data_IF_506447618421
#
_entry.id   IF_506447618421
#
_cell.length_a   1.000
_cell.length_b   1.000
_cell.length_c   1.000
_cell.angle_alpha   90.00
_cell.angle_beta   90.00
_cell.angle_gamma   90.00
#
_symmetry.space_group_name_H-M   'P 1'
#
loop_
_entity.id
_entity.type
_entity.pdbx_description
1 polymer ?
#
# COMPACT_ATOMS: atom_id res chain seq x y z
N UNK A 1 23.44 7.29 21.98
CA UNK A 1 23.43 8.51 20.30
C UNK A 1 22.52 6.91 20.00
N UNK A 2 20.85 7.25 20.50
CA UNK A 2 19.87 6.51 19.17
C UNK A 2 20.11 6.49 18.06
N UNK A 3 20.56 5.21 17.00
CA UNK A 3 20.52 5.77 15.86
C UNK A 3 19.11 6.31 14.91
N UNK A 4 19.26 6.92 14.25
CA UNK A 4 18.17 7.16 13.70
C UNK A 4 17.55 6.50 13.06
N UNK A 5 15.76 6.30 12.97
CA UNK A 5 14.90 4.79 12.23
C UNK A 5 15.34 4.68 11.27
N UNK A 6 15.93 3.61 10.91
CA UNK A 6 16.68 3.54 9.46
C UNK A 6 15.41 3.35 7.96
N UNK A 7 14.24 3.27 8.70
CA UNK A 7 12.99 3.43 7.32
C UNK A 7 12.70 5.17 7.33
N UNK A 8 13.02 5.76 8.40
CA UNK A 8 12.97 7.54 8.32
C UNK A 8 14.26 8.01 6.82
N UNK A 9 15.64 7.35 7.56
CA UNK A 9 16.57 7.78 6.88
C UNK A 9 15.98 7.16 4.93
N UNK A 10 15.88 5.72 5.04
CA UNK A 10 15.32 5.48 4.00
C UNK A 10 13.92 6.37 2.84
N UNK A 11 13.35 6.54 3.84
CA UNK A 11 12.00 7.64 3.20
C UNK A 11 12.77 9.39 2.64
N UNK A 12 13.45 10.19 3.83
CA UNK A 12 14.07 10.76 3.68
C UNK A 12 15.30 10.76 1.89
N UNK A 13 15.59 9.55 1.73
CA UNK A 13 16.95 9.64 0.76
C UNK A 13 16.04 9.58 -0.43
N UNK A 14 14.65 8.69 -0.43
CA UNK A 14 13.37 8.66 -1.58
C UNK A 14 13.11 9.77 -2.00
N UNK A 15 12.72 10.76 -0.72
CA UNK A 15 12.13 12.16 -0.92
C UNK A 15 13.15 13.60 -1.92
N UNK A 16 14.57 12.88 -1.40
CA UNK A 16 15.25 13.48 -1.79
C UNK A 16 15.59 13.44 -3.53
N UNK A 17 15.36 12.21 -3.48
CA UNK A 17 15.76 11.73 -5.37
C UNK A 17 14.54 11.81 -6.26
N UNK A 18 13.35 11.94 -5.28
CA UNK A 18 12.03 12.71 -6.04
C UNK A 18 11.47 13.85 -5.98
N UNK A 19 12.60 15.13 -5.38
CA UNK A 19 12.26 16.33 -5.15
C UNK A 19 11.00 16.72 -4.13
N UNK A 20 10.66 15.32 -3.17
CA UNK A 20 9.50 15.99 -2.64
C UNK A 20 9.54 16.10 -1.01
N UNK A 21 9.32 16.45 -0.11
CA UNK A 21 9.24 16.85 0.88
C UNK A 21 8.29 15.47 1.96
N UNK A 22 7.96 14.96 2.82
CA UNK A 22 7.92 13.64 3.82
C UNK A 22 5.98 14.20 3.94
N UNK A 23 4.93 14.97 3.41
CA UNK A 23 4.03 15.22 3.90
C UNK A 23 3.90 15.05 2.07
N UNK A 24 4.36 15.55 1.43
CA UNK A 24 4.15 15.25 -0.40
C UNK A 24 4.19 13.38 -0.53
N UNK A 25 5.54 13.00 -0.50
CA UNK A 25 5.35 11.69 0.03
C UNK A 25 4.54 11.08 0.78
N UNK A 26 4.31 11.34 1.71
CA UNK A 26 3.49 10.50 2.76
C UNK A 26 1.79 10.31 1.84
N UNK A 27 1.29 11.40 1.19
CA UNK A 27 -0.33 11.45 0.43
C UNK A 27 -0.08 10.56 -0.57
N UNK A 28 1.21 11.32 -1.32
CA UNK A 28 1.39 10.22 -2.53
C UNK A 28 1.43 8.52 -2.15
N UNK A 29 2.38 8.03 -1.12
CA UNK A 29 2.07 6.95 -0.79
C UNK A 29 1.20 6.18 0.09
N UNK A 30 0.30 6.96 0.26
CA UNK A 30 -0.96 6.35 0.77
C UNK A 30 -2.34 5.90 -0.40
N UNK A 31 -2.17 7.18 -1.63
CA UNK A 31 -2.50 6.55 -2.64
C UNK A 31 -2.43 5.78 -3.41
N UNK A 32 -1.01 5.24 -3.61
CA UNK A 32 -0.48 4.08 -4.04
C UNK A 32 -0.99 2.76 -3.26
N UNK A 33 -0.46 2.78 -2.04
CA UNK A 33 -1.01 2.05 -1.46
C UNK A 33 -2.56 1.58 -1.14
N UNK A 34 -3.86 2.14 -0.73
CA UNK A 34 -4.83 1.92 -0.67
C UNK A 34 -5.20 1.71 -2.61
N UNK A 35 -4.83 2.21 -3.51
CA UNK A 35 -4.91 2.02 -5.24
C UNK A 35 -4.07 0.69 -5.05
N UNK A 36 -3.34 0.19 -4.53
CA UNK A 36 -2.29 -0.88 -4.92
C UNK A 36 -3.46 -2.33 -4.09
N UNK A 37 -3.81 -2.17 -3.13
CA UNK A 37 -4.73 -3.02 -2.07
C UNK A 37 -5.77 -3.49 -3.19
N UNK A 38 -6.23 -2.52 -3.84
CA UNK A 38 -7.64 -2.29 -4.78
C UNK A 38 -7.17 -3.18 -5.97
N UNK A 39 -6.21 -2.91 -6.41
CA UNK A 39 -5.39 -3.50 -7.77
C UNK A 39 -4.84 -4.89 -7.63
N UNK A 40 -4.49 -5.58 -6.21
CA UNK A 40 -4.27 -6.96 -6.00
C UNK A 40 -5.55 -7.86 -6.22
N UNK A 41 -6.62 -7.04 -5.26
CA UNK A 41 -8.17 -8.17 -5.91
C UNK A 41 -8.67 -7.71 -7.05
N UNK A 42 -8.37 -7.10 -7.79
CA UNK A 42 -9.00 -6.84 -9.18
C UNK A 42 -8.13 -8.02 -10.09
N UNK A 43 -6.75 -7.92 -9.57
CA UNK A 43 -5.81 -8.71 -10.11
C UNK A 43 -6.25 -10.48 -9.91
N UNK A 44 -6.43 -10.57 -8.58
CA UNK A 44 -6.67 -11.58 -7.88
C UNK A 44 -7.66 -12.66 -8.14
N UNK A 45 -9.01 -11.91 -8.47
CA UNK A 45 -9.87 -12.16 -8.80
C UNK A 45 -10.05 -12.80 -9.94
N UNK A 46 -9.71 -12.29 -11.09
CA UNK A 46 -10.04 -12.59 -12.51
C UNK A 46 -9.06 -14.45 -12.87
N UNK A 47 -7.62 -14.04 -11.69
CA UNK A 47 -6.94 -15.10 -12.54
C UNK A 47 -7.54 -16.35 -11.32
N UNK A 48 -8.24 -16.28 -10.39
CA UNK A 48 -8.18 -17.45 -9.29
C UNK A 48 -9.76 -17.55 -9.19
N UNK A 49 -10.53 -16.68 -9.63
CA UNK A 49 -12.00 -16.64 -9.26
C UNK A 49 -12.62 -15.73 -7.74
N UNK A 50 -13.34 -16.12 -7.50
CA UNK A 50 -13.49 -14.98 -6.22
C UNK A 50 -13.08 -15.95 -4.53
N UNK A 51 -13.72 -17.22 -4.57
CA UNK A 51 -13.55 -17.56 -3.64
C UNK A 51 -11.32 -18.19 -3.46
N UNK A 52 -10.98 -18.51 -3.85
CA UNK A 52 -9.47 -18.29 -4.11
C UNK A 52 -8.90 -17.11 -3.82
N UNK A 53 -9.76 -16.23 -4.71
CA UNK A 53 -8.98 -15.01 -5.15
C UNK A 53 -9.26 -13.97 -3.74
N UNK A 54 -10.08 -13.97 -2.81
CA UNK A 54 -10.26 -13.69 -1.92
C UNK A 54 -9.70 -15.00 -0.75
N UNK A 55 -9.50 -15.35 -0.71
CA UNK A 55 -8.46 -16.15 0.67
C UNK A 55 -7.07 -15.78 -0.01
N UNK A 56 -6.32 -15.64 -1.17
CA UNK A 56 -4.93 -15.12 -1.12
C UNK A 56 -4.62 -13.88 -0.99
N UNK A 57 -6.03 -13.07 -1.01
CA UNK A 57 -6.20 -11.74 -0.85
C UNK A 57 -5.98 -11.58 1.03
N UNK A 58 -7.07 -12.37 0.86
CA UNK A 58 -6.96 -12.12 2.69
C UNK A 58 -5.61 -12.40 3.67
N UNK A 59 -4.62 -13.70 2.76
CA UNK A 59 -3.19 -13.71 3.35
C UNK A 59 -2.65 -13.08 3.64
N UNK A 60 -2.71 -11.30 2.39
CA UNK A 60 -1.79 -10.84 2.40
C UNK A 60 -2.04 -9.34 3.25
N UNK A 61 -3.54 -9.38 4.02
CA UNK A 61 -4.16 -8.95 5.00
C UNK A 61 -3.64 -9.49 6.18
N UNK A 62 -3.83 -10.55 6.08
CA UNK A 62 -3.23 -11.18 7.55
C UNK A 62 -1.71 -10.78 7.85
N UNK A 63 -0.64 -10.96 6.77
CA UNK A 63 0.59 -10.67 7.10
C UNK A 63 0.82 -8.99 7.25
N UNK A 64 -0.17 -8.06 6.80
CA UNK A 64 -0.04 -6.85 6.93
C UNK A 64 -0.90 -7.09 8.59
N UNK A 65 -2.01 -7.44 9.42
CA UNK A 65 -2.28 -7.55 10.19
C UNK A 65 -0.66 -7.96 11.44
N UNK A 66 -0.13 -8.81 11.31
CA UNK A 66 1.24 -9.11 11.63
C UNK A 66 2.21 -8.37 11.87
N UNK A 67 2.29 -7.45 10.92
CA UNK A 67 3.65 -6.49 10.98
C UNK A 67 2.95 -5.57 11.35
N UNK A 68 1.83 -4.51 11.79
CA UNK A 68 1.05 -3.73 12.39
C UNK A 68 0.88 -4.29 14.27
N UNK A 69 0.89 -5.66 14.47
CA UNK A 69 0.96 -6.09 15.63
C UNK A 69 1.86 -5.66 15.87
N UNK A 70 3.09 -6.40 15.24
CA UNK A 70 4.81 -6.25 16.16
C UNK A 70 4.98 -4.51 16.02
N UNK A 71 5.04 -3.79 14.88
CA UNK A 71 4.66 -2.55 15.20
C UNK A 71 4.09 -1.70 16.51
N UNK A 72 3.08 -2.38 16.87
CA UNK A 72 2.06 -1.54 17.94
C UNK A 72 2.52 -2.21 18.97
N UNK A 73 2.98 -3.65 19.72
CA UNK A 73 3.91 -4.07 20.75
C UNK A 73 5.14 -3.28 20.87
N UNK A 74 5.72 -3.29 19.49
CA UNK A 74 7.11 -2.19 19.92
C UNK A 74 6.75 -0.83 20.34
N UNK A 75 6.13 -0.19 19.54
CA UNK A 75 5.57 1.50 20.42
C UNK A 75 5.05 1.58 21.13
N UNK A 76 4.03 0.87 21.50
CA UNK A 76 3.45 0.35 23.13
C UNK A 76 4.80 0.07 24.50
N UNK A 77 5.70 -0.76 23.76
CA UNK A 77 6.84 -1.00 24.84
C UNK A 77 6.10 -2.39 25.61
N UNK A 78 5.31 -2.95 24.60
CA UNK A 78 5.13 -4.61 25.28
C UNK A 78 5.31 -6.25 25.18
N UNK A 79 5.75 -6.55 26.24
CA UNK A 79 5.98 -7.41 25.60
C UNK A 79 5.03 -8.87 25.73
N UNK A 80 4.04 -8.91 26.06
CA UNK A 80 2.69 -9.38 26.50
C UNK A 80 1.35 -8.56 26.35
N UNK A 81 0.32 -9.23 25.97
CA UNK A 81 -0.87 -8.96 26.13
C UNK A 81 -1.82 -9.93 26.90
N UNK A 82 -1.97 -9.52 27.74
CA UNK A 82 -2.82 -10.42 29.50
C UNK A 82 -4.20 -10.10 29.12
N UNK A 83 -5.02 -8.76 28.78
CA UNK A 83 -6.11 -8.79 29.28
C UNK A 83 -6.75 -8.34 27.43
N UNK A 84 -7.88 -7.77 27.16
CA UNK A 84 -8.41 -7.54 26.43
C UNK A 84 -8.50 -5.96 26.06
N UNK A 85 -8.74 -5.07 27.22
CA UNK A 85 -7.99 -3.98 27.20
C UNK A 85 -6.75 -3.69 26.51
N UNK A 86 -5.52 -4.06 26.78
CA UNK A 86 -4.51 -4.07 26.28
C UNK A 86 -4.32 -4.55 24.71
N UNK A 87 -5.41 -5.15 24.55
CA UNK A 87 -5.24 -5.74 23.00
C UNK A 87 -6.08 -4.54 21.93
N UNK A 88 -7.20 -3.81 23.01
CA UNK A 88 -8.22 -2.95 22.69
C UNK A 88 -6.95 -1.63 21.98
N UNK A 89 -5.85 -1.06 22.66
CA UNK A 89 -4.88 -0.44 22.55
C UNK A 89 -3.94 -0.66 22.01
N UNK A 90 -3.43 -1.42 21.37
CA UNK A 90 -2.87 -2.65 20.16
C UNK A 90 -3.39 -2.28 19.01
N UNK A 91 -4.91 -2.54 19.02
CA UNK A 91 -5.68 -2.25 17.59
C UNK A 91 -6.02 -0.93 17.49
N UNK A 92 -6.02 0.20 18.29
CA UNK A 92 -5.63 1.43 17.94
C UNK A 92 -4.58 1.85 17.49
N UNK A 93 -3.49 1.28 17.83
CA UNK A 93 -2.19 1.53 17.29
C UNK A 93 -2.25 1.70 15.77
N UNK A 94 -2.70 -0.05 15.58
CA UNK A 94 -2.54 -0.71 14.10
C UNK A 94 -3.36 0.01 13.44
N UNK A 95 -4.71 0.84 13.77
CA UNK A 95 -5.47 1.67 12.69
C UNK A 95 -4.79 2.99 12.65
N UNK A 96 -3.75 3.45 13.46
CA UNK A 96 -3.71 5.02 13.62
C UNK A 96 -2.10 5.02 12.84
N UNK A 97 -1.71 3.56 12.48
CA UNK A 97 -0.42 3.25 11.47
C UNK A 97 -0.93 3.81 10.59
N UNK A 98 -2.12 3.44 9.86
CA UNK A 98 -2.42 3.34 8.48
C UNK A 98 -3.46 5.08 8.43
N UNK A 99 -3.21 6.11 8.70
CA UNK A 99 -3.55 7.21 9.26
C UNK A 99 -5.05 7.03 9.69
N UNK A 100 -5.61 6.46 10.45
CA UNK A 100 -7.18 6.02 10.76
C UNK A 100 -7.75 6.70 12.23
N UNK A 101 -8.25 7.71 11.94
CA UNK A 101 -8.76 8.67 12.82
C UNK A 101 -9.42 7.43 13.85
N UNK A 102 -8.75 6.82 14.72
CA UNK A 102 -9.17 5.88 15.68
C UNK A 102 -9.68 6.76 17.26
N UNK A 103 -10.84 6.26 18.02
CA UNK A 103 -11.45 7.08 18.93
C UNK A 103 -11.50 5.19 19.70
N UNK A 104 -11.42 5.43 20.66
CA UNK A 104 -11.59 4.35 22.06
C UNK A 104 -13.07 4.84 22.55
N UNK A 105 -14.40 4.20 22.69
CA UNK A 105 -15.52 4.58 23.29
C UNK A 105 -15.48 4.05 24.25
N UNK A 106 -15.06 2.43 24.43
CA UNK A 106 -15.18 1.93 25.57
C UNK A 106 -14.25 0.45 25.73
N UNK A 107 -13.60 0.50 26.17
CA UNK A 107 -12.17 -0.30 26.85
C UNK A 107 -12.37 -0.82 28.34
N UNK A 108 -13.21 -2.00 28.29
CA UNK A 108 -12.94 -2.45 29.43
C UNK A 108 -12.90 -4.07 29.71
N UNK A 109 -12.71 -5.17 30.54
CA UNK A 109 -12.04 -6.14 30.78
C UNK A 109 -13.11 -7.38 29.83
N UNK A 110 -14.64 -6.94 29.31
CA UNK A 110 -15.01 -7.79 28.46
C UNK A 110 -15.73 -7.20 27.10
N UNK A 111 -15.46 -5.70 26.90
CA UNK A 111 -15.82 -5.19 25.57
C UNK A 111 -14.66 -4.29 25.37
N UNK A 112 -14.62 -3.95 24.08
CA UNK A 112 -13.89 -2.99 23.34
C UNK A 112 -14.41 -2.52 22.52
N UNK A 113 -14.92 -1.47 21.91
CA UNK A 113 -15.72 -0.38 20.96
C UNK A 113 -14.49 0.72 20.82
N UNK A 114 -14.25 0.58 19.46
CA UNK A 114 -13.58 1.53 18.65
C UNK A 114 -14.05 2.01 17.74
N UNK A 115 -13.95 3.44 17.60
CA UNK A 115 -14.98 4.05 16.22
C UNK A 115 -13.56 4.19 15.41
N UNK A 116 -13.70 4.22 14.38
CA UNK A 116 -13.35 4.39 12.86
C UNK A 116 -13.71 5.93 12.19
N UNK A 117 -13.54 6.85 12.75
CA UNK A 117 -14.40 8.55 12.74
C UNK A 117 -13.85 8.52 11.06
N UNK A 118 -12.52 8.69 10.52
CA UNK A 118 -12.21 8.18 9.22
C UNK A 118 -10.89 7.57 8.73
N UNK A 119 -11.42 7.22 7.53
CA UNK A 119 -10.25 5.79 7.03
C UNK A 119 -9.57 6.70 5.66
N UNK A 120 -8.18 6.34 5.75
CA UNK A 120 -7.53 6.79 4.07
C UNK A 120 -7.71 5.81 3.03
N UNK A 121 -8.38 4.28 3.23
CA UNK A 121 -8.80 4.17 2.04
C UNK A 121 -10.21 4.33 1.29
N UNK A 122 -11.28 5.00 1.71
CA UNK A 122 -11.85 5.81 0.63
C UNK A 122 -11.48 7.14 0.38
N UNK A 123 -10.96 7.92 1.17
CA UNK A 123 -10.54 9.73 1.00
C UNK A 123 -9.26 8.74 -0.56
N UNK A 124 -8.07 8.13 -0.36
CA UNK A 124 -7.27 8.12 -0.72
C UNK A 124 -7.29 6.57 -1.92
N UNK A 125 -8.44 6.00 -1.62
CA UNK A 125 -8.22 4.67 -2.77
C UNK A 125 -8.63 5.30 -3.77
N UNK A 126 -8.71 4.34 -5.06
CA UNK A 126 -8.74 4.79 -6.56
C UNK A 126 -10.41 5.16 -6.63
N UNK A 127 -10.40 6.13 -7.86
CA UNK A 127 -11.46 6.92 -8.04
C UNK A 127 -12.04 5.91 -9.26
N UNK A 128 -11.89 4.70 -9.47
CA UNK A 128 -12.39 3.77 -10.31
C UNK A 128 -13.98 3.75 -10.71
N UNK A 129 -14.65 3.16 -11.53
CA UNK A 129 -16.29 3.02 -12.14
C UNK A 129 -16.68 2.42 -10.66
N UNK A 130 -17.56 2.86 -10.32
CA UNK A 130 -18.52 2.71 -9.12
C UNK A 130 -19.20 1.52 -8.77
N UNK A 131 -19.17 0.26 -9.83
CA UNK A 131 -19.69 -0.86 -9.50
C UNK A 131 -18.30 -1.76 -8.79
N UNK A 132 -17.11 -1.62 -9.79
CA UNK A 132 -16.26 -2.50 -8.75
C UNK A 132 -15.56 -2.21 -7.95
N UNK A 133 -15.65 -0.73 -7.56
CA UNK A 133 -15.58 0.18 -6.35
C UNK A 133 -16.53 -0.50 -4.92
N UNK A 134 -17.53 -0.70 -5.65
CA UNK A 134 -18.54 -1.34 -4.17
C UNK A 134 -18.81 -2.24 -4.02
N UNK A 135 -18.02 -3.39 -5.12
CA UNK A 135 -17.67 -4.68 -4.82
C UNK A 135 -16.24 -4.95 -3.95
N UNK A 136 -15.63 -4.19 -4.25
CA UNK A 136 -13.84 -4.44 -3.10
C UNK A 136 -14.67 -3.71 -2.00
N UNK A 137 -15.28 -2.82 -1.93
CA UNK A 137 -15.55 -2.62 -0.35
C UNK A 137 -16.77 -3.24 0.45
N UNK A 138 -17.11 -4.10 -0.55
CA UNK A 138 -17.80 -5.55 0.31
C UNK A 138 -16.64 -6.65 0.57
N UNK A 139 -15.78 -6.67 0.23
CA UNK A 139 -14.40 -7.73 0.65
C UNK A 139 -14.14 -6.78 1.52
N UNK A 140 -13.88 -5.54 1.39
CA UNK A 140 -12.90 -5.51 2.18
C UNK A 140 -13.05 -5.27 3.92
N UNK A 141 -14.92 -5.45 4.23
CA UNK A 141 -14.98 -6.32 5.61
C UNK A 141 -14.77 -6.98 6.05
N UNK A 142 -14.38 -7.93 5.18
CA UNK A 142 -14.07 -9.89 5.23
C UNK A 142 -12.72 -9.14 5.35
N UNK A 143 -11.94 -8.34 5.07
CA UNK A 143 -10.80 -8.30 5.21
C UNK A 143 -10.48 -7.30 6.13
N UNK A 144 -11.13 -6.90 7.00
CA UNK A 144 -10.90 -5.99 8.14
C UNK A 144 -11.52 -7.61 9.43
N UNK A 145 -12.11 -8.04 9.00
CA UNK A 145 -12.31 -9.41 10.31
C UNK A 145 -10.90 -9.99 10.11
N UNK A 146 -10.51 -10.65 8.81
CA UNK A 146 -9.52 -11.59 8.78
C UNK A 146 -8.17 -10.51 9.27
N UNK A 147 -7.72 -9.20 9.46
CA UNK A 147 -7.04 -8.92 9.97
C UNK A 147 -7.28 -8.78 11.58
N UNK A 148 -8.35 -8.25 11.94
CA UNK A 148 -8.72 -8.33 13.32
C UNK A 148 -8.53 -9.71 14.31
N UNK A 149 -8.75 -10.63 13.32
CA UNK A 149 -8.30 -12.25 13.85
C UNK A 149 -7.36 -12.49 14.04
N UNK A 150 -6.33 -12.11 12.80
CA UNK A 150 -5.12 -11.96 12.94
C UNK A 150 -4.49 -11.67 14.24
N UNK A 151 -4.74 -9.99 14.61
CA UNK A 151 -4.47 -9.35 15.79
C UNK A 151 -4.75 -10.18 16.51
N UNK A 152 -5.77 -11.43 17.04
CA UNK A 152 -6.05 -12.22 18.37
C UNK A 152 -5.47 -13.13 18.21
N UNK A 153 -4.82 -13.57 17.42
CA UNK A 153 -4.31 -14.64 17.23
C UNK A 153 -2.60 -14.48 17.94
N UNK A 154 -2.11 -13.53 17.17
CA UNK A 154 -0.77 -13.04 17.52
C UNK A 154 -1.03 -12.18 19.15
N UNK A 155 -1.77 -11.94 19.35
CA UNK A 155 -2.48 -11.50 21.00
C UNK A 155 -2.20 -12.73 21.70
N UNK A 156 -2.86 -14.14 21.28
CA UNK A 156 -3.00 -15.28 22.27
C UNK A 156 -1.33 -15.90 22.33
N UNK A 157 -0.47 -15.46 21.47
CA UNK A 157 0.50 -15.60 21.35
C UNK A 157 1.54 -15.16 22.60
N UNK A 158 0.91 -14.30 22.71
CA UNK A 158 1.56 -12.96 24.05
C UNK A 158 0.69 -13.39 25.12
N UNK A 159 0.08 -14.05 25.18
CA UNK A 159 -0.33 -14.23 26.17
C UNK A 159 -1.97 -14.03 26.51
N UNK A 160 -2.59 -13.72 26.21
CA UNK A 160 -4.06 -13.51 25.66
C UNK A 160 -5.02 -14.81 25.96
N UNK A 161 -5.58 -15.01 27.22
CA UNK A 161 -6.15 -16.40 27.23
C UNK A 161 -7.48 -16.22 27.08
N UNK A 162 -8.44 -15.26 26.67
CA UNK A 162 -9.66 -15.11 26.67
C UNK A 162 -9.77 -15.23 25.18
N UNK A 163 -11.14 -15.82 25.46
CA UNK A 163 -11.46 -16.37 23.99
C UNK A 163 -12.52 -14.50 23.52
N UNK A 164 -12.17 -14.24 22.37
CA UNK A 164 -12.47 -13.18 21.84
C UNK A 164 -13.37 -13.15 20.65
N UNK A 165 -14.39 -12.48 20.80
CA UNK A 165 -15.64 -12.14 19.10
C UNK A 165 -15.17 -10.55 18.86
N UNK A 166 -15.19 -11.07 17.27
CA UNK A 166 -14.90 -9.99 16.68
C UNK A 166 -16.25 -9.49 16.21
N UNK A 167 -16.87 -7.95 16.09
CA UNK A 167 -18.13 -7.95 15.22
C UNK A 167 -17.99 -6.82 14.84
N UNK A 168 -19.23 -6.06 13.67
CA UNK A 168 -18.66 -4.82 12.96
C UNK A 168 -19.55 -4.72 12.45
N UNK A 169 -21.08 -3.66 13.00
CA UNK A 169 -22.08 -3.80 13.09
C UNK A 169 -22.46 -3.33 11.19
N UNK A 170 -21.48 -2.20 10.49
CA UNK A 170 -21.05 -2.20 9.72
C UNK A 170 -20.76 -3.01 8.40
N UNK A 171 -21.82 -3.85 7.63
CA UNK A 171 -22.30 -4.67 6.88
C UNK A 171 -21.52 -4.20 5.52
N UNK A 172 -20.69 -2.83 5.56
CA UNK A 172 -19.62 -2.71 3.82
C UNK A 172 -18.74 -1.13 4.83
N UNK A 173 -17.86 -1.53 4.02
CA UNK A 173 -16.64 -0.30 4.17
C UNK A 173 -17.56 0.59 2.93
N UNK A 174 -17.09 1.89 3.85
CA UNK A 174 -18.32 3.22 3.77
C UNK A 174 -17.30 3.88 2.12
N UNK A 175 -18.65 4.38 1.33
CA UNK A 175 -18.02 5.52 0.28
C UNK A 175 -18.79 7.26 1.08
N UNK A 176 -18.39 7.82 1.59
CA UNK A 176 -18.63 9.20 1.91
C UNK A 176 -19.79 9.47 3.19
N UNK A 177 -20.66 8.53 3.25
CA UNK A 177 -22.22 9.00 3.82
C UNK A 177 -22.70 8.66 5.26
N UNK A 178 -22.44 8.12 6.14
CA UNK A 178 -22.47 7.36 7.79
C UNK A 178 -21.61 7.50 8.58
N UNK A 179 -21.06 8.44 9.45
CA UNK A 179 -20.71 8.83 11.13
C UNK A 179 -19.25 8.23 11.01
N UNK A 180 -19.18 6.89 10.82
CA UNK A 180 -17.69 5.70 11.37
C UNK A 180 -18.35 4.78 11.23
N UNK A 181 -17.09 4.04 11.21
CA UNK A 181 -16.93 2.29 11.30
C UNK A 181 -16.86 2.08 13.23
N UNK A 182 -17.62 0.30 13.36
CA UNK A 182 -17.54 0.40 14.73
C UNK A 182 -16.62 -0.81 14.65
N UNK A 183 -15.53 -0.79 15.51
CA UNK A 183 -14.58 -1.84 15.69
C UNK A 183 -15.47 -2.72 17.12
N UNK A 184 -16.22 -3.96 17.18
CA UNK A 184 -16.05 -4.13 18.60
C UNK A 184 -15.59 -5.90 18.79
N UNK A 185 -15.01 -6.14 19.84
CA UNK A 185 -13.94 -6.85 20.60
C UNK A 185 -14.73 -7.18 21.80
N UNK A 186 -15.22 -8.60 21.42
CA UNK A 186 -16.05 -9.05 23.47
C UNK A 186 -15.10 -10.42 23.87
N UNK A 187 -15.37 -10.48 25.01
CA UNK A 187 -15.06 -11.88 25.25
C UNK A 187 -16.35 -12.86 25.97
N UNK A 188 -16.23 -13.60 26.05
CA UNK A 188 -17.37 -14.65 26.69
C UNK A 188 -18.22 -13.88 27.44
N UNK A 189 -17.85 -13.39 28.41
CA UNK A 189 -18.47 -12.91 29.46
C UNK A 189 -19.11 -11.32 29.23
N UNK A 190 -19.19 -10.90 28.27
CA UNK A 190 -19.72 -9.78 27.38
C UNK A 190 -21.44 -9.62 27.51
N UNK A 191 -21.78 -8.89 28.00
CA UNK A 191 -23.14 -8.86 28.08
C UNK A 191 -23.73 -8.69 26.45
N UNK A 192 -23.96 -9.32 25.67
CA UNK A 192 -24.90 -9.57 24.40
C UNK A 192 -25.94 -8.10 23.97
N UNK A 193 -26.47 -8.12 24.89
CA UNK A 193 -27.67 -7.18 24.98
C UNK A 193 -27.09 -5.44 25.18
N UNK A 194 -25.71 -5.53 25.86
CA UNK A 194 -25.48 -4.15 25.92
C UNK A 194 -25.12 -3.10 24.93
N UNK A 195 -26.06 -1.90 25.14
CA UNK A 195 -25.81 -0.96 23.60
C UNK A 195 -24.56 -0.33 23.54
N UNK A 196 -24.18 -0.68 21.96
CA UNK A 196 -23.30 0.22 21.77
C UNK A 196 -23.12 1.52 22.31
N UNK A 197 -21.77 1.95 22.15
CA UNK A 197 -21.88 3.67 21.96
C UNK A 197 -22.39 4.06 20.56
N UNK A 198 -23.12 5.70 20.65
CA UNK A 198 -23.81 5.66 19.93
C UNK A 198 -21.99 6.91 19.01
N UNK A 199 -22.38 6.37 17.77
CA UNK A 199 -21.12 6.68 16.75
C UNK A 199 -21.44 7.99 16.55
N UNK A 200 -20.67 9.58 17.06
CA UNK A 200 -20.74 10.61 16.75
C UNK A 200 -21.21 11.29 15.25
N UNK A 201 -22.01 11.46 14.77
CA UNK A 201 -22.27 12.40 13.40
C UNK A 201 -21.28 13.47 13.55
N UNK A 202 -20.10 12.80 13.06
CA UNK A 202 -18.77 14.29 12.59
C UNK A 202 -18.98 13.79 11.03
N UNK A 203 -18.82 14.83 10.10
CA UNK A 203 -18.31 14.73 8.92
C UNK A 203 -16.79 15.24 8.75
N UNK A 204 -16.07 14.22 8.98
CA UNK A 204 -14.68 15.04 8.69
C UNK A 204 -13.92 15.40 7.84
N UNK A 205 -14.89 15.21 6.49
CA UNK A 205 -13.88 15.61 4.97
C UNK A 205 -14.82 17.18 5.47
N UNK A 206 -15.88 17.63 5.85
CA UNK A 206 -16.31 18.85 5.82
C UNK A 206 -14.97 20.00 7.13
N UNK A 207 -14.52 18.93 7.97
CA UNK A 207 -13.78 19.68 9.13
C UNK A 207 -12.25 19.45 8.17
N UNK A 208 -12.15 18.57 7.04
CA UNK A 208 -10.92 19.09 6.62
C UNK A 208 -10.53 20.14 5.91
N UNK A 209 -11.87 20.03 5.09
CA UNK A 209 -11.82 21.25 4.13
C UNK A 209 -11.37 21.22 2.70
N UNK A 210 -9.93 22.67 2.63
CA UNK A 210 -9.57 22.48 1.29
C UNK A 210 -7.52 21.87 1.94
N UNK A 211 -7.57 21.51 3.15
CA UNK A 211 -6.34 21.01 3.04
C UNK A 211 -6.31 19.17 3.22
N UNK A 212 -4.92 18.83 2.86
CA UNK A 212 -4.49 17.41 2.28
C UNK A 212 -5.12 16.64 3.85
N UNK A 213 -5.99 15.60 3.58
CA UNK A 213 -6.39 15.23 4.40
C UNK A 213 -5.48 14.38 5.56
N UNK A 214 -4.06 13.68 5.18
CA UNK A 214 -3.31 13.34 5.97
C UNK A 214 -2.86 14.11 7.07
N UNK A 215 -2.69 15.22 6.76
CA UNK A 215 -2.23 16.51 7.49
C UNK A 215 -2.81 16.97 8.82
N UNK A 216 -4.41 17.14 8.42
CA UNK A 216 -5.36 17.26 9.18
C UNK A 216 -5.73 16.33 10.46
N UNK A 217 -5.36 14.62 9.97
CA UNK A 217 -5.58 13.50 10.21
C UNK A 217 -4.14 13.49 11.92
N UNK A 218 -3.40 13.71 10.55
CA UNK A 218 -2.12 13.69 11.87
C UNK A 218 -2.03 14.33 12.78
N UNK A 219 -2.35 16.07 12.85
CA UNK A 219 -2.95 16.76 13.68
C UNK A 219 -3.91 16.43 14.97
N UNK A 220 -4.56 15.81 14.45
CA UNK A 220 -6.12 15.30 15.17
C UNK A 220 -5.29 14.02 16.39
N UNK A 221 -4.56 13.73 15.46
CA UNK A 221 -3.46 12.34 16.43
C UNK A 221 -2.21 12.96 17.24
N UNK A 222 -2.28 14.16 17.16
CA UNK A 222 -1.16 14.70 17.77
C UNK A 222 0.87 13.87 17.18
N UNK A 223 0.38 13.76 16.02
CA UNK A 223 1.45 12.98 14.94
C UNK A 223 2.35 13.83 14.13
N UNK A 224 3.57 13.68 14.13
CA UNK A 224 4.29 14.25 12.75
C UNK A 224 4.37 13.15 11.52
N UNK A 225 4.67 14.00 10.36
CA UNK A 225 5.21 13.67 9.21
C UNK A 225 6.32 12.24 9.04
N UNK A 226 7.69 12.84 10.10
CA UNK A 226 8.34 11.91 10.15
C UNK A 226 7.78 10.63 10.94
N UNK A 227 6.82 10.40 11.53
CA UNK A 227 6.23 9.26 12.51
C UNK A 227 5.57 8.50 11.19
N UNK A 228 4.62 9.08 10.21
CA UNK A 228 3.91 8.88 9.69
C UNK A 228 4.62 8.77 8.07
N UNK A 229 5.28 9.24 7.40
CA UNK A 229 5.65 9.09 5.90
C UNK A 229 6.79 7.81 5.80
N UNK A 230 7.17 7.09 6.82
CA UNK A 230 7.83 5.89 6.84
C UNK A 230 7.10 4.53 6.75
N UNK A 231 6.37 5.02 7.32
CA UNK A 231 5.07 3.73 7.43
C UNK A 231 3.92 3.41 6.69
N UNK A 232 4.02 4.48 5.60
CA UNK A 232 3.17 4.99 4.62
C UNK A 232 4.12 4.41 3.06
N UNK A 233 5.12 4.71 3.45
CA UNK A 233 5.87 4.58 1.81
C UNK A 233 6.29 3.13 2.09
N UNK A 234 7.08 3.07 3.23
CA UNK A 234 7.09 1.18 3.11
C UNK A 234 6.35 0.33 3.09
N UNK A 235 5.37 1.16 3.47
CA UNK A 235 3.83 -0.05 3.30
C UNK A 235 3.40 -0.36 2.32
N UNK A 236 3.72 0.24 0.97
CA UNK A 236 2.87 0.23 -0.11
C UNK A 236 3.95 -0.95 -0.98
N UNK A 237 5.64 -0.84 -0.72
CA UNK A 237 6.37 -1.86 -1.17
C UNK A 237 6.02 -3.28 -0.73
N UNK A 238 5.88 -2.92 1.09
CA UNK A 238 5.10 -4.36 1.40
C UNK A 238 4.42 -5.17 0.97
N UNK A 239 2.95 -4.18 0.56
CA UNK A 239 1.96 -4.56 0.22
C UNK A 239 2.02 -5.65 -1.13
N UNK A 240 2.96 -4.75 -2.09
CA UNK A 240 3.38 -5.54 -3.27
C UNK A 240 4.27 -6.53 -3.42
N UNK A 241 4.71 -6.81 -2.30
CA UNK A 241 6.20 -7.96 -1.97
C UNK A 241 4.68 -9.18 -1.33
N UNK A 242 4.02 -8.56 -0.22
CA UNK A 242 3.00 -9.67 0.37
C UNK A 242 2.14 -10.25 -1.05
N UNK A 243 1.94 -9.58 -1.95
CA UNK A 243 1.07 -10.20 -2.79
C UNK A 243 1.48 -11.05 -3.66
N UNK A 244 3.10 -10.61 -4.12
CA UNK A 244 3.69 -11.36 -5.03
C UNK A 244 4.27 -12.89 -4.36
N UNK A 245 4.56 -12.87 -2.79
CA UNK A 245 4.60 -13.93 -2.05
C UNK A 245 3.56 -14.79 -1.82
N UNK A 246 2.43 -14.47 -2.04
CA UNK A 246 0.72 -15.23 -2.33
C UNK A 246 0.91 -15.87 -3.19
N UNK A 247 0.86 -15.35 -4.42
CA UNK A 247 1.44 -15.68 -6.02
C UNK A 247 2.30 -16.74 -6.02
N UNK A 248 3.24 -16.69 -5.41
CA UNK A 248 4.18 -17.24 -5.65
C UNK A 248 4.67 -18.74 -4.76
N UNK A 249 3.52 -18.55 -3.51
CA UNK A 249 3.48 -19.63 -2.53
C UNK A 249 2.38 -20.74 -3.17
N UNK A 250 1.21 -20.22 -4.05
CA UNK A 250 0.36 -20.96 -4.20
C UNK A 250 0.05 -21.17 -5.49
N UNK A 251 0.81 -20.20 -6.50
CA UNK A 251 0.17 -20.45 -7.89
C UNK A 251 1.61 -20.25 -8.45
N UNK A 252 2.97 -20.74 -8.18
CA UNK A 252 4.35 -20.77 -8.83
C UNK A 252 4.01 -20.46 -10.31
N UNK A 253 3.57 -21.30 -10.88
CA UNK A 253 4.42 -21.40 -12.57
C UNK A 253 3.43 -20.19 -13.44
N UNK A 254 2.29 -19.36 -12.31
CA UNK A 254 1.32 -18.26 -12.87
C UNK A 254 2.14 -17.36 -12.32
N UNK A 255 2.54 -17.19 -11.13
CA UNK A 255 3.24 -16.20 -10.26
C UNK A 255 3.44 -14.89 -11.05
N UNK A 256 4.58 -14.85 -11.73
CA UNK A 256 5.08 -13.90 -12.66
C UNK A 256 4.05 -13.38 -13.45
N UNK A 257 3.24 -13.96 -14.39
CA UNK A 257 2.70 -13.72 -15.09
C UNK A 257 1.26 -13.15 -14.67
N UNK A 258 0.98 -13.43 -13.44
CA UNK A 258 -0.16 -12.58 -12.51
C UNK A 258 0.70 -11.39 -12.32
N UNK A 259 1.65 -11.24 -11.15
CA UNK A 259 2.58 -10.28 -10.83
C UNK A 259 2.32 -9.06 -11.80
N UNK A 260 3.07 -9.06 -13.02
CA UNK A 260 3.07 -8.37 -14.18
C UNK A 260 1.52 -7.69 -14.73
N UNK A 261 0.50 -8.17 -14.81
CA UNK A 261 -0.99 -8.02 -15.06
C UNK A 261 -1.36 -7.12 -14.30
N UNK A 262 -0.96 -6.90 -12.44
CA UNK A 262 -1.08 -5.94 -11.68
C UNK A 262 -0.61 -5.41 -11.84
N UNK A 263 0.21 -5.05 -12.36
CA UNK A 263 1.35 -3.34 -12.62
C UNK A 263 0.61 -3.35 -13.86
N UNK A 264 -0.18 -4.51 -15.07
CA UNK A 264 -0.91 -3.32 -16.23
C UNK A 264 -1.54 -2.36 -16.16
N UNK A 265 -2.73 -2.66 -14.52
CA UNK A 265 -3.57 -1.35 -13.95
C UNK A 265 -3.46 -0.26 -13.71
N UNK A 266 -1.97 0.03 -14.12
CA UNK A 266 -1.36 1.56 -13.70
C UNK A 266 -0.95 2.07 -15.20
N UNK A 267 -0.65 1.32 -15.71
CA UNK A 267 0.37 1.72 -17.31
C UNK A 267 -0.36 2.41 -17.91
N UNK A 268 -2.09 2.63 -18.32
CA UNK A 268 -2.71 3.01 -19.00
C UNK A 268 -2.96 4.98 -18.30
N UNK A 269 -3.77 4.34 -17.09
CA UNK A 269 -3.66 6.07 -16.39
C UNK A 269 -1.68 6.46 -15.91
N UNK A 270 -1.15 6.08 -15.82
CA UNK A 270 -0.30 6.57 -15.90
C UNK A 270 0.77 7.50 -17.45
N UNK A 271 0.60 6.76 -18.07
CA UNK A 271 0.78 6.79 -19.71
C UNK A 271 0.24 8.08 -20.39
N UNK A 272 -1.51 8.46 -20.03
CA UNK A 272 -1.96 9.27 -19.73
C UNK A 272 -1.91 10.70 -18.99
N UNK A 273 -1.41 10.46 -17.58
CA UNK A 273 -0.93 11.56 -16.98
C UNK A 273 0.55 12.28 -17.66
N UNK A 274 1.49 11.39 -17.85
CA UNK A 274 2.37 11.38 -18.54
C UNK A 274 2.48 12.40 -19.71
N UNK A 275 1.32 11.73 -20.35
CA UNK A 275 1.39 13.03 -21.49
C UNK A 275 0.88 14.38 -21.41
N UNK A 276 -0.16 14.32 -21.04
CA UNK A 276 -0.26 15.84 -20.31
C UNK A 276 0.64 16.15 -19.75
N UNK A 277 1.21 15.52 -18.70
CA UNK A 277 2.15 16.54 -17.32
C UNK A 277 3.71 17.13 -18.70
N UNK A 278 3.80 16.23 -19.67
CA UNK A 278 5.21 16.45 -20.26
C UNK A 278 4.83 16.99 -21.34
N UNK A 279 3.34 17.39 -21.66
CA UNK A 279 2.96 18.03 -22.98
C UNK A 279 3.47 17.29 -24.05
N UNK A 280 3.35 16.20 -24.39
CA UNK A 280 3.74 14.70 -25.37
C UNK A 280 2.47 14.52 -26.04
N UNK A 281 2.28 15.02 -26.92
CA UNK A 281 0.74 14.91 -27.94
C UNK A 281 1.10 13.34 -28.41
N UNK A 282 2.44 13.20 -29.33
CA UNK A 282 2.87 11.95 -30.04
C UNK A 282 4.14 12.14 -29.77
N UNK A 283 4.17 10.67 -29.61
CA UNK A 283 6.10 10.39 -29.68
C UNK A 283 6.71 10.74 -30.64
N UNK A 284 7.53 11.21 -30.63
CA UNK A 284 8.20 11.28 -32.40
C UNK A 284 10.14 11.19 -31.80
N UNK A 285 10.42 11.30 -31.28
CA UNK A 285 11.75 11.07 -30.72
C UNK A 285 12.03 10.27 -29.29
N UNK A 286 13.54 9.62 -29.36
CA UNK A 286 13.48 8.75 -28.09
C UNK A 286 13.77 9.50 -26.97
N UNK A 287 13.78 10.85 -27.03
CA UNK A 287 13.82 11.51 -25.72
C UNK A 287 12.92 12.04 -24.93
N UNK A 288 11.15 11.72 -26.37
CA UNK A 288 9.88 11.55 -25.63
C UNK A 288 9.55 10.30 -24.93
N UNK A 289 10.02 9.31 -25.64
CA UNK A 289 9.71 8.19 -24.40
C UNK A 289 10.43 7.96 -23.33
N UNK A 290 12.06 8.24 -23.67
CA UNK A 290 12.22 8.43 -22.34
C UNK A 290 11.96 9.22 -21.29
N UNK A 291 11.14 10.10 -21.48
CA UNK A 291 10.72 10.67 -20.68
C UNK A 291 9.44 10.66 -20.09
N UNK A 292 8.40 9.78 -20.99
CA UNK A 292 7.30 9.24 -20.75
C UNK A 292 7.91 8.19 -19.48
N UNK A 293 8.86 7.34 -20.00
CA UNK A 293 9.40 5.83 -19.02
C UNK A 293 9.81 6.66 -17.40
N UNK A 294 10.57 7.33 -17.64
CA UNK A 294 10.71 7.81 -16.58
C UNK A 294 10.02 8.58 -15.70
N UNK A 295 9.17 9.44 -16.08
CA UNK A 295 7.87 9.63 -15.52
C UNK A 295 6.82 8.30 -14.54
N UNK A 296 6.67 7.54 -15.55
CA UNK A 296 6.03 6.22 -14.90
C UNK A 296 6.76 5.59 -13.90
N UNK A 297 8.04 5.80 -14.21
CA UNK A 297 8.52 4.93 -13.05
C UNK A 297 8.65 5.94 -11.76
N UNK A 298 8.58 7.49 -11.74
CA UNK A 298 8.50 8.25 -10.56
C UNK A 298 7.51 7.66 -10.14
N UNK A 299 6.37 7.43 -10.39
CA UNK A 299 5.08 7.38 -10.21
C UNK A 299 5.52 5.87 -9.39
N UNK A 300 6.20 5.19 -9.66
CA UNK A 300 6.27 4.19 -9.14
C UNK A 300 7.49 4.39 -7.77
N UNK A 301 8.00 5.43 -7.77
CA UNK A 301 8.85 6.02 -6.26
C UNK A 301 10.46 5.87 -7.08
N UNK A 302 10.50 5.35 -8.65
CA UNK A 302 12.24 4.85 -9.07
C UNK A 302 12.35 6.80 -9.56
N UNK A 303 13.52 6.94 -9.45
CA UNK A 303 13.85 8.28 -10.16
C UNK A 303 15.08 7.87 -10.79
N UNK A 304 14.75 8.30 -11.60
CA UNK A 304 15.99 8.02 -13.13
C UNK A 304 16.26 9.29 -13.92
N UNK A 305 17.67 9.90 -13.71
CA UNK A 305 18.12 10.55 -14.56
C UNK A 305 18.42 10.42 -15.85
N UNK A 306 18.36 10.96 -16.98
CA UNK A 306 18.59 10.75 -18.11
C UNK A 306 20.02 11.26 -18.93
N UNK A 307 19.95 10.59 -19.60
CA UNK A 307 21.88 10.56 -20.63
C UNK A 307 21.40 10.76 -21.72
N UNK A 308 21.56 11.69 -22.31
CA UNK A 308 21.82 11.38 -23.68
C UNK A 308 23.12 10.85 -24.70
N UNK A 309 23.27 9.99 -25.32
CA UNK A 309 24.17 8.97 -26.11
C UNK A 309 24.79 9.77 -27.47
N UNK A 310 25.62 9.95 -28.05
CA UNK A 310 26.18 10.55 -28.92
C UNK A 310 25.65 9.63 -30.24
N UNK A 311 25.00 8.70 -29.99
CA UNK A 311 24.59 7.97 -31.22
C UNK A 311 22.67 8.39 -31.81
N UNK A 312 21.89 9.26 -30.83
CA UNK A 312 20.69 9.45 -30.79
C UNK A 312 20.14 8.51 -29.50
N UNK A 313 20.68 7.76 -28.80
CA UNK A 313 20.06 7.23 -27.89
C UNK A 313 20.29 7.38 -26.25
N UNK A 314 18.72 7.53 -25.71
CA UNK A 314 19.22 7.67 -24.13
C UNK A 314 18.87 6.74 -23.15
N UNK A 315 20.06 6.81 -22.54
CA UNK A 315 19.81 6.26 -21.13
C UNK A 315 19.07 6.97 -20.01
N UNK A 316 18.36 6.02 -19.43
CA UNK A 316 17.94 6.55 -17.97
C UNK A 316 18.44 5.71 -16.79
N UNK A 317 19.16 6.24 -15.65
CA UNK A 317 19.84 5.34 -14.47
C UNK A 317 18.73 5.86 -13.33
N UNK A 318 18.23 4.77 -13.04
CA UNK A 318 18.37 5.04 -11.47
C UNK A 318 19.47 4.33 -10.22
N UNK A 319 19.94 4.97 -9.41
CA UNK A 319 21.02 4.84 -8.42
C UNK A 319 20.29 3.96 -7.05
N UNK A 320 18.79 4.37 -7.18
CA UNK A 320 18.20 3.32 -5.76
C UNK A 320 16.80 2.92 -6.37
N UNK A 321 16.20 1.75 -5.48
CA UNK A 321 15.05 1.12 -6.13
C UNK A 321 14.49 0.59 -4.86
N UNK A 322 13.52 1.51 -4.31
CA UNK A 322 12.72 1.17 -2.57
C UNK A 322 12.07 -0.60 -3.17
N UNK A 323 11.66 -1.31 -3.84
CA UNK A 323 11.19 -2.30 -3.90
C UNK A 323 12.51 -3.54 -3.23
N UNK A 324 13.31 -3.04 -4.23
CA UNK A 324 14.71 -3.95 -3.63
C UNK A 324 15.13 -3.67 -1.85
N UNK A 325 15.26 -2.70 -1.65
CA UNK A 325 16.09 -2.13 -0.47
C UNK A 325 14.80 -2.34 0.47
N UNK A 326 13.27 -2.33 0.32
CA UNK A 326 12.26 -2.81 1.43
C UNK A 326 12.27 -4.61 1.49
N UNK A 327 12.45 -4.75 0.09
CA UNK A 327 12.98 -6.46 0.07
C UNK A 327 13.66 -6.97 0.86
N UNK A 328 14.69 -6.41 0.89
CA UNK A 328 16.15 -6.09 1.44
C UNK A 328 15.89 -6.40 3.16
N UNK A 329 15.36 -5.27 3.84
CA UNK A 329 14.79 -5.54 4.90
C UNK A 329 13.33 -6.48 5.47
N UNK A 330 12.84 -6.40 4.80
CA UNK A 330 11.89 -7.70 5.34
C UNK A 330 12.52 -9.35 4.32
N UNK A 331 13.56 -9.51 4.41
CA UNK A 331 14.35 -10.74 3.78
C UNK A 331 13.42 -11.41 2.88
N UNK A 332 13.20 -10.58 1.51
CA UNK A 332 12.64 -11.52 0.60
C UNK A 332 13.19 -12.33 0.08
N UNK A 333 12.23 -13.63 -0.85
CA UNK A 333 12.56 -14.14 -1.21
C UNK A 333 13.54 -14.00 -2.43
N UNK A 334 14.56 -14.61 -2.92
CA UNK A 334 15.19 -14.08 -4.06
C UNK A 334 14.30 -14.08 -5.49
N UNK A 335 13.52 -15.18 -5.73
CA UNK A 335 12.89 -14.99 -6.88
C UNK A 335 11.97 -13.77 -6.45
N UNK A 336 11.61 -13.01 -5.85
CA UNK A 336 10.73 -11.52 -5.88
C UNK A 336 11.99 -10.81 -6.55
N UNK A 337 12.73 -10.74 -6.42
CA UNK A 337 13.61 -9.49 -7.04
C UNK A 337 14.42 -10.08 -8.86
N UNK A 338 13.76 -11.43 -9.09
CA UNK A 338 13.83 -11.91 -10.39
C UNK A 338 12.73 -11.52 -10.83
N UNK A 339 11.06 -11.40 -10.48
CA UNK A 339 10.26 -10.96 -10.87
C UNK A 339 10.38 -9.51 -10.90
N UNK A 340 10.81 -8.51 -9.79
CA UNK A 340 10.79 -7.19 -10.04
C UNK A 340 11.69 -6.91 -11.60
N UNK A 341 12.70 -7.55 -11.89
CA UNK A 341 13.04 -7.39 -13.40
C UNK A 341 12.20 -7.50 -14.41
N UNK A 342 11.51 -8.80 -14.00
CA UNK A 342 10.59 -9.05 -15.27
C UNK A 342 9.22 -8.42 -15.49
N UNK A 343 8.91 -7.71 -14.49
CA UNK A 343 7.75 -6.55 -14.22
C UNK A 343 8.05 -5.51 -14.85
N UNK A 344 9.49 -4.79 -14.64
CA UNK A 344 10.22 -3.53 -15.03
C UNK A 344 9.84 -4.06 -16.54
N UNK A 345 11.05 -4.87 -17.27
CA UNK A 345 10.64 -5.34 -18.66
C UNK A 345 9.37 -5.24 -19.68
N UNK A 346 8.37 -6.21 -18.68
CA UNK A 346 7.16 -5.97 -18.86
C UNK A 346 6.43 -4.45 -19.19
N UNK A 347 6.57 -3.70 -18.17
CA UNK A 347 5.97 -2.54 -18.03
C UNK A 347 6.46 -1.98 -19.11
N UNK A 348 7.63 -1.87 -19.56
CA UNK A 348 8.63 -1.33 -20.03
C UNK A 348 7.78 -1.50 -21.90
N UNK A 349 7.59 -2.64 -21.76
CA UNK A 349 7.19 -3.40 -23.46
C UNK A 349 5.74 -2.66 -23.52
N UNK A 350 5.02 -2.61 -22.46
CA UNK A 350 3.86 -2.25 -22.48
C UNK A 350 3.50 -1.24 -23.21
N UNK A 351 4.60 0.00 -22.27
CA UNK A 351 4.18 1.61 -22.40
C UNK A 351 4.94 1.37 -24.19
N UNK A 352 5.92 0.71 -24.87
CA UNK A 352 5.87 0.98 -26.18
C UNK A 352 4.62 0.42 -27.39
N UNK A 353 3.88 -0.68 -26.88
CA UNK A 353 2.79 -1.12 -27.28
C UNK A 353 1.64 -0.33 -27.00
N UNK A 354 1.55 0.37 -25.83
CA UNK A 354 0.06 1.26 -25.79
C UNK A 354 0.03 2.63 -26.71
N UNK A 355 1.28 2.92 -27.01
CA UNK A 355 2.04 4.19 -27.66
C UNK A 355 2.14 3.77 -28.75
N UNK A 356 2.13 2.13 -29.62
CA UNK A 356 1.67 2.09 -30.96
C UNK A 356 3.54 2.21 -31.96
N UNK A 357 4.69 1.70 -30.99
CA UNK A 357 6.04 2.19 -31.40
C UNK A 357 6.83 1.11 -31.58
N UNK A 358 6.15 -0.17 -31.44
CA UNK A 358 7.00 -1.53 -31.40
C UNK A 358 7.67 -2.04 -32.76
N UNK A 359 7.55 -1.53 -33.96
CA UNK A 359 8.22 -1.60 -34.93
C UNK A 359 9.62 -0.36 -35.27
N UNK A 360 9.48 0.41 -34.11
CA UNK A 360 10.47 2.04 -34.21
C UNK A 360 11.36 1.64 -32.93
N UNK A 361 10.76 1.78 -31.86
CA UNK A 361 11.12 2.22 -30.68
C UNK A 361 12.12 0.36 -30.09
N UNK A 362 13.24 0.77 -29.39
CA UNK A 362 13.87 -0.38 -28.91
C UNK A 362 14.35 0.06 -27.62
N UNK A 363 13.19 -0.06 -26.79
CA UNK A 363 13.74 0.20 -25.15
C UNK A 363 14.12 -1.32 -24.74
N UNK A 364 15.22 -0.93 -23.91
CA UNK A 364 16.03 -2.13 -23.11
C UNK A 364 16.86 -2.25 -21.73
N UNK A 365 16.70 -3.19 -21.06
CA UNK A 365 17.29 -3.18 -19.97
C UNK A 365 18.21 -3.33 -19.71
N UNK A 366 19.72 -2.67 -19.62
CA UNK A 366 20.77 -3.10 -19.74
C UNK A 366 21.32 -3.50 -18.50
N UNK A 367 21.24 -2.73 -17.75
CA UNK A 367 21.54 -3.14 -16.35
C UNK A 367 20.33 -3.33 -15.15
N UNK A 368 20.00 -3.79 -14.17
CA UNK A 368 18.74 -4.45 -13.29
C UNK A 368 19.70 -4.06 -11.41
N UNK A 369 19.25 -3.04 -10.46
CA UNK A 369 19.77 -3.42 -9.02
C UNK A 369 19.48 -4.85 -8.22
N UNK A 370 17.82 -4.97 -9.20
CA UNK A 370 17.29 -6.28 -8.46
C UNK A 370 17.69 -7.55 -9.03
N UNK A 371 18.96 -7.33 -9.79
CA UNK A 371 19.64 -8.46 -10.59
C UNK A 371 21.38 -8.06 -10.46
N UNK A 372 21.21 -7.15 -9.31
CA UNK A 372 22.62 -7.24 -8.41
C UNK A 372 23.81 -6.01 -8.95
N UNK A 373 22.80 -5.67 -9.96
CA UNK A 373 24.20 -4.27 -10.54
C UNK A 373 23.86 -2.98 -9.33
N UNK A 374 24.66 -1.74 -9.40
CA UNK A 374 24.72 -0.73 -8.82
C UNK A 374 23.97 -0.05 -9.05
N UNK A 375 22.74 0.09 -10.72
CA UNK A 375 22.35 0.75 -11.05
C UNK A 375 21.29 0.06 -11.83
N UNK A 376 20.34 0.45 -12.34
CA UNK A 376 19.13 0.53 -13.06
C UNK A 376 19.16 0.73 -14.14
N UNK A 377 19.47 0.38 -15.55
CA UNK A 377 19.47 1.22 -16.87
C UNK A 377 19.34 0.99 -17.77
N UNK A 378 18.47 1.79 -18.39
CA UNK A 378 17.32 1.21 -19.37
C UNK A 378 18.26 2.30 -20.73
N UNK A 379 18.05 1.49 -21.63
CA UNK A 379 18.45 2.19 -22.88
C UNK A 379 17.05 2.25 -24.05
N UNK A 380 17.05 3.67 -24.53
CA UNK A 380 15.76 3.83 -24.96
C UNK A 380 16.21 4.47 -26.66
N UNK A 381 16.16 3.53 -27.72
CA UNK A 381 15.84 4.42 -29.42
C UNK A 381 15.18 3.99 -29.97
N UNK A 382 14.88 5.10 -30.76
CA UNK A 382 13.43 5.69 -31.70
C UNK A 382 14.36 5.87 -33.05
N UNK A 383 13.95 4.88 -34.01
CA UNK A 383 13.75 5.00 -35.64
C UNK A 383 12.99 5.85 -36.41
#
# INVERSE_FOLDING_TARGET
MAGEDPILEFTRTHCALLGKDLEEIAADALKSLFGHVYYVWRTFKPAFGEELGVKLYGNVWAELGRMSFAGAMQKLALDRVPDLPTLGRIVRECFIGVPALYVIKRNDANEHVGHVLWCANPAYGPADNIYDRHEYYRKEVYLTYVYLWTLIEEAKKKGLRQAITVDMPSGRCRDGACGACQVVLRTQDADPARHLPEVENRFIEQEIGDQEPVRFILREQGRTFEEQAPATFSGFFAVDLLAWVQLFGNAPEAANRIYCRLWDNYREPWLKEAKLALEIGRVTSAQDLAAIIAYCQRRRYVAFARHDGADGTVHLRSIADPFVEIAGMFNAPAAYKQALVEMDRHFIAGLTRDLHLEERARSSIVSHIAAGAARTEISVALD
#
